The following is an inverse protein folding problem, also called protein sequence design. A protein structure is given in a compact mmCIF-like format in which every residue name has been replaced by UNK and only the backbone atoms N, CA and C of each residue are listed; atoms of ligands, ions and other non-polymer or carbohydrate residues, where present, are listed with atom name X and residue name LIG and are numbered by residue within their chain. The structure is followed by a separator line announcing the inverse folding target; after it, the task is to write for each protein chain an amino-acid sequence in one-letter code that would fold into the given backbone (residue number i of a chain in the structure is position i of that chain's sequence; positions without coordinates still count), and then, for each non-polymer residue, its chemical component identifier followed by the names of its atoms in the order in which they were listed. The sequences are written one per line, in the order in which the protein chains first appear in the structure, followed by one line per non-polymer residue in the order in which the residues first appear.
data_IF_836915310575
#
_entry.id   IF_836915310575
#
_cell.length_a   1.000
_cell.length_b   1.000
_cell.length_c   1.000
_cell.angle_alpha   90.00
_cell.angle_beta   90.00
_cell.angle_gamma   90.00
#
_symmetry.space_group_name_H-M   'P 1'
#
loop_
_entity.id
_entity.type
_entity.pdbx_description
1 polymer ?
#
# COMPACT_ATOMS: atom_id res chain seq x y z
N UNK A 1 31.09 2.67 -12.56
CA UNK A 1 30.81 3.56 -13.68
C UNK A 1 29.75 2.83 -14.38
N UNK A 2 28.53 3.34 -14.36
CA UNK A 2 27.45 2.60 -14.70
C UNK A 2 27.22 3.87 -16.40
N UNK A 3 27.25 2.98 -17.75
CA UNK A 3 26.73 3.87 -18.82
C UNK A 3 25.50 3.57 -18.99
N UNK A 4 24.35 5.19 -18.44
CA UNK A 4 23.14 4.87 -19.02
C UNK A 4 22.84 5.97 -19.88
N UNK A 5 21.82 5.75 -20.92
CA UNK A 5 21.20 7.12 -21.75
C UNK A 5 20.14 7.36 -21.22
N UNK A 6 19.65 8.56 -21.55
CA UNK A 6 18.58 9.25 -21.22
C UNK A 6 17.38 8.79 -22.38
N UNK A 7 16.12 8.55 -22.73
CA UNK A 7 15.60 8.58 -23.87
C UNK A 7 15.22 9.52 -24.67
N UNK A 8 14.90 10.28 -23.64
CA UNK A 8 14.16 12.14 -24.44
C UNK A 8 15.53 12.49 -24.86
N UNK A 9 16.84 12.44 -24.11
CA UNK A 9 18.50 12.96 -24.90
C UNK A 9 19.09 12.00 -25.18
N UNK A 10 19.29 11.01 -26.45
CA UNK A 10 20.11 10.36 -26.11
C UNK A 10 21.25 10.64 -26.86
N UNK A 11 21.97 11.93 -26.73
CA UNK A 11 23.11 12.31 -27.43
C UNK A 11 23.75 13.30 -26.17
N UNK A 12 22.97 13.55 -25.27
CA UNK A 12 23.27 14.54 -24.27
C UNK A 12 24.55 13.65 -23.63
N UNK A 13 25.58 14.44 -23.43
CA UNK A 13 27.20 13.89 -22.99
C UNK A 13 27.23 14.08 -21.22
N UNK A 14 28.01 13.18 -20.58
CA UNK A 14 28.00 13.44 -18.82
C UNK A 14 27.99 14.25 -18.41
N UNK A 15 28.01 15.22 -19.39
CA UNK A 15 28.03 16.88 -18.34
C UNK A 15 26.56 17.93 -18.33
N UNK A 16 26.32 17.55 -19.35
CA UNK A 16 24.73 17.93 -19.84
C UNK A 16 23.75 17.25 -18.75
N UNK A 17 23.91 15.67 -18.50
CA UNK A 17 23.34 14.83 -17.41
C UNK A 17 23.61 15.32 -16.04
N UNK A 18 24.71 15.31 -15.77
CA UNK A 18 24.89 15.98 -14.40
C UNK A 18 23.85 17.36 -14.43
N UNK A 19 24.22 18.47 -15.02
CA UNK A 19 23.50 19.85 -15.20
C UNK A 19 21.36 19.50 -15.19
N UNK A 20 21.53 18.67 -15.82
CA UNK A 20 19.96 18.46 -15.77
C UNK A 20 19.53 17.96 -14.01
N UNK A 21 20.21 16.78 -14.03
CA UNK A 21 19.92 16.45 -12.72
C UNK A 21 20.10 17.49 -11.31
N UNK A 22 21.02 18.17 -11.26
CA UNK A 22 21.35 19.35 -10.56
C UNK A 22 20.01 20.24 -10.36
N UNK A 23 19.84 20.56 -12.09
CA UNK A 23 18.15 21.38 -11.97
C UNK A 23 17.20 20.59 -11.67
N UNK A 24 16.79 19.75 -11.80
CA UNK A 24 15.71 18.50 -11.49
C UNK A 24 15.55 18.73 -10.11
N UNK A 25 17.03 17.91 -9.09
CA UNK A 25 16.93 18.77 -7.51
C UNK A 25 16.38 19.87 -7.48
N UNK A 26 17.12 20.90 -8.03
CA UNK A 26 16.60 22.36 -7.38
C UNK A 26 14.95 22.80 -7.52
N UNK A 27 14.52 22.10 -8.67
CA UNK A 27 12.74 22.48 -9.06
C UNK A 27 12.43 21.33 -8.13
N UNK A 28 12.94 20.34 -7.67
CA UNK A 28 12.29 19.56 -6.48
C UNK A 28 12.02 20.24 -5.22
N UNK A 29 13.20 20.95 -4.96
CA UNK A 29 13.19 21.47 -3.24
C UNK A 29 12.18 22.82 -3.80
N UNK A 30 12.28 23.42 -4.77
CA UNK A 30 11.70 24.21 -4.92
C UNK A 30 10.02 24.39 -4.94
N UNK A 31 9.41 23.33 -5.41
CA UNK A 31 8.56 22.92 -5.79
C UNK A 31 7.99 22.36 -3.92
N UNK A 32 9.02 21.64 -3.33
CA UNK A 32 8.88 21.18 -2.02
C UNK A 32 8.40 22.60 -0.72
N UNK A 33 9.05 23.94 -1.08
CA UNK A 33 9.56 24.54 -0.21
C UNK A 33 7.82 25.47 -0.26
N UNK A 34 7.43 25.63 -1.81
CA UNK A 34 6.67 26.07 -2.16
C UNK A 34 4.82 25.89 -1.66
N UNK A 35 4.86 24.54 -1.69
CA UNK A 35 3.55 23.41 -1.45
C UNK A 35 3.89 23.68 0.18
N UNK A 36 4.94 23.50 1.12
CA UNK A 36 5.44 23.78 2.25
C UNK A 36 4.76 25.12 2.36
N UNK A 37 4.71 26.40 2.09
CA UNK A 37 4.54 27.56 2.38
C UNK A 37 3.16 27.66 1.80
N UNK A 38 2.60 27.33 1.09
CA UNK A 38 0.88 26.89 0.58
C UNK A 38 0.40 26.41 1.92
N UNK A 39 0.54 24.96 2.24
CA UNK A 39 0.23 24.55 3.07
C UNK A 39 0.25 25.17 4.97
N UNK A 40 1.31 25.62 4.73
CA UNK A 40 1.55 26.84 6.38
C UNK A 40 0.57 28.01 6.16
N UNK A 41 -0.12 28.71 5.14
CA UNK A 41 -0.72 29.87 5.08
C UNK A 41 -2.15 29.35 4.51
N UNK A 42 -2.74 28.20 4.34
CA UNK A 42 -3.61 27.56 4.58
C UNK A 42 -3.94 27.41 6.19
N UNK A 43 -3.00 26.30 6.89
CA UNK A 43 -3.80 26.30 7.68
C UNK A 43 -3.62 27.63 9.01
N UNK A 44 -2.48 28.67 8.14
CA UNK A 44 -2.89 29.65 9.37
C UNK A 44 -4.13 30.79 9.14
N UNK A 45 -4.61 30.09 8.10
CA UNK A 45 -6.15 30.46 7.72
C UNK A 45 -7.26 29.85 8.43
N UNK A 46 -6.46 28.70 9.00
CA UNK A 46 -7.67 27.98 9.47
C UNK A 46 -8.43 26.82 8.84
N UNK A 47 -7.89 26.41 7.50
CA UNK A 47 -8.25 25.60 7.02
C UNK A 47 -7.58 24.14 6.98
N UNK A 48 -8.13 23.72 7.53
CA UNK A 48 -8.33 22.32 8.26
C UNK A 48 -7.84 21.23 6.61
N UNK A 49 -6.31 20.43 6.64
CA UNK A 49 -5.60 20.04 6.04
C UNK A 49 -6.07 18.53 5.79
N UNK A 50 -5.72 17.46 5.03
CA UNK A 50 -6.15 16.21 4.97
C UNK A 50 -8.01 16.25 4.66
N UNK A 51 -8.31 14.82 4.44
CA UNK A 51 -9.77 14.49 4.17
C UNK A 51 -10.27 15.15 5.27
N UNK A 52 -11.64 15.01 5.61
CA UNK A 52 -12.51 15.00 6.83
C UNK A 52 -12.94 13.61 7.81
N UNK A 53 -12.88 13.75 8.78
CA UNK A 53 -12.63 12.96 9.79
C UNK A 53 -13.80 11.85 10.10
N UNK A 54 -14.69 12.55 8.99
CA UNK A 54 -16.13 11.69 9.31
C UNK A 54 -15.70 10.81 7.86
N UNK A 55 -15.20 11.33 6.43
CA UNK A 55 -14.98 10.61 5.79
C UNK A 55 -13.82 9.46 5.62
N UNK A 56 -12.83 9.55 6.84
CA UNK A 56 -11.79 8.51 7.00
C UNK A 56 -12.65 7.58 8.25
N UNK A 57 -13.40 7.77 8.86
CA UNK A 57 -13.82 7.07 9.26
C UNK A 57 -14.96 5.59 8.76
N UNK A 58 -15.84 6.82 7.67
CA UNK A 58 -16.56 5.75 6.47
C UNK A 58 -15.67 4.66 5.72
N UNK A 59 -14.66 5.35 5.56
CA UNK A 59 -13.43 4.43 4.59
C UNK A 59 -13.05 3.30 5.66
N UNK A 60 -12.70 3.69 6.66
CA UNK A 60 -12.45 2.85 8.01
C UNK A 60 -13.13 1.35 7.76
N UNK A 61 -14.46 2.33 8.35
CA UNK A 61 -15.61 0.97 8.21
C UNK A 61 -16.01 0.12 7.23
N UNK A 62 -15.66 0.69 5.86
CA UNK A 62 -15.79 -0.01 4.92
C UNK A 62 -14.90 -1.02 4.61
N UNK A 63 -13.51 -0.65 4.74
CA UNK A 63 -12.18 -1.64 4.78
C UNK A 63 -12.38 -2.69 6.15
N UNK A 64 -12.67 -2.57 6.84
CA UNK A 64 -12.53 -3.21 7.97
C UNK A 64 -13.93 -4.69 8.00
N UNK A 65 -15.33 -3.76 6.90
CA UNK A 65 -16.62 -4.63 6.78
C UNK A 65 -15.99 -5.70 4.86
N UNK A 66 -15.09 -4.91 4.17
CA UNK A 66 -14.75 -5.76 3.28
C UNK A 66 -13.16 -7.01 3.38
N UNK A 67 -12.58 -6.99 4.55
CA UNK A 67 -11.82 -7.69 5.20
C UNK A 67 -12.39 -8.73 6.17
N UNK A 68 -13.63 -8.43 6.68
CA UNK A 68 -14.00 -9.27 7.61
C UNK A 68 -15.17 -10.03 6.60
N UNK A 69 -15.96 -9.97 5.67
CA UNK A 69 -16.21 -10.70 4.43
C UNK A 69 -15.26 -11.49 3.69
N UNK A 70 -13.94 -11.01 3.54
CA UNK A 70 -12.99 -11.93 2.86
C UNK A 70 -12.47 -12.97 3.75
N UNK A 71 -12.65 -12.70 4.94
CA UNK A 71 -12.11 -13.67 5.77
C UNK A 71 -13.17 -15.12 6.43
N UNK A 72 -14.80 -14.60 6.18
CA UNK A 72 -15.81 -15.31 6.15
C UNK A 72 -15.80 -16.37 4.83
N UNK A 73 -15.34 -15.06 3.44
CA UNK A 73 -15.39 -16.38 2.83
C UNK A 73 -14.49 -17.76 2.94
N UNK A 74 -13.57 -17.94 3.52
CA UNK A 74 -12.40 -18.79 3.55
C UNK A 74 -12.33 -19.30 5.00
N UNK A 75 -13.10 -18.59 6.01
CA UNK A 75 -13.20 -19.30 7.31
C UNK A 75 -13.60 -20.58 7.68
N UNK A 76 -14.31 -21.25 6.51
CA UNK A 76 -14.71 -23.12 6.69
C UNK A 76 -13.06 -24.03 6.57
N UNK A 77 -12.47 -23.24 5.79
CA UNK A 77 -11.15 -24.01 5.88
C UNK A 77 -9.88 -23.61 6.75
N UNK A 78 -10.09 -22.41 6.95
CA UNK A 78 -8.51 -21.01 8.08
C UNK A 78 -8.87 -21.56 9.53
N UNK A 79 -10.25 -21.84 9.85
CA UNK A 79 -10.61 -22.44 11.11
C UNK A 79 -10.39 -23.42 11.41
N UNK A 80 -10.91 -24.71 10.81
CA UNK A 80 -10.60 -26.02 11.14
C UNK A 80 -9.12 -26.20 11.14
N UNK A 81 -8.12 -25.81 10.06
CA UNK A 81 -6.70 -25.86 9.89
C UNK A 81 -6.20 -25.38 10.90
N UNK A 82 -6.44 -24.42 11.67
CA UNK A 82 -5.86 -23.09 12.55
C UNK A 82 -5.75 -24.29 14.28
N UNK A 83 -7.55 -24.57 14.75
CA UNK A 83 -7.62 -26.02 15.03
C UNK A 83 -7.14 -27.05 15.55
N UNK A 84 -6.21 -27.36 14.64
CA UNK A 84 -5.97 -28.54 13.96
C UNK A 84 -4.27 -28.43 14.05
N UNK A 85 -3.73 -27.48 15.17
CA UNK A 85 -2.48 -26.46 14.89
C UNK A 85 -1.83 -26.42 13.78
N UNK A 86 -2.09 -26.01 12.60
CA UNK A 86 -1.57 -26.30 11.17
C UNK A 86 -1.09 -24.92 11.24
N UNK A 87 0.87 -24.62 10.87
CA UNK A 87 1.05 -23.45 10.55
C UNK A 87 0.37 -22.20 9.84
N UNK A 88 0.18 -20.78 9.72
CA UNK A 88 0.05 -20.29 9.02
C UNK A 88 0.50 -20.69 7.72
N UNK A 89 1.60 -20.84 7.41
CA UNK A 89 2.52 -21.67 6.11
C UNK A 89 1.41 -22.64 5.45
N UNK A 90 1.31 -23.54 6.47
CA UNK A 90 0.93 -24.57 5.84
C UNK A 90 -0.77 -24.28 5.34
N UNK A 91 -1.43 -23.58 6.19
CA UNK A 91 -3.12 -22.55 5.35
C UNK A 91 -2.85 -22.02 4.34
N UNK A 92 -1.76 -21.04 4.12
CA UNK A 92 -1.62 -21.00 2.57
C UNK A 92 -1.44 -21.96 1.94
N UNK A 93 -0.58 -22.91 1.65
CA UNK A 93 -0.13 -24.16 1.44
C UNK A 93 -1.58 -24.63 0.26
N UNK A 94 -2.37 -25.12 1.65
CA UNK A 94 -3.42 -25.36 1.46
C UNK A 94 -4.86 -24.48 0.51
N UNK A 95 -4.87 -23.23 0.74
CA UNK A 95 -5.44 -22.52 0.51
C UNK A 95 -5.30 -21.94 -1.13
N UNK A 96 -3.90 -21.75 -1.47
CA UNK A 96 -2.88 -21.63 -3.16
C UNK A 96 -3.24 -23.17 -3.56
N UNK A 97 -2.81 -24.22 -3.00
CA UNK A 97 -3.52 -25.88 -3.71
C UNK A 97 -4.64 -25.67 -4.11
N UNK A 98 -5.65 -25.76 -3.31
CA UNK A 98 -7.14 -25.44 -3.49
C UNK A 98 -7.67 -24.64 -5.02
N UNK A 99 -6.83 -24.02 -5.39
CA UNK A 99 -6.82 -22.71 -6.67
C UNK A 99 -7.41 -21.69 -5.75
N UNK A 100 -8.14 -20.76 -4.95
CA UNK A 100 -8.36 -20.16 -3.65
C UNK A 100 -7.43 -19.12 -4.16
N UNK A 101 -7.85 -17.94 -4.43
CA UNK A 101 -7.14 -16.51 -4.72
C UNK A 101 -7.85 -15.47 -3.83
N UNK A 102 -7.18 -14.37 -3.74
CA UNK A 102 -7.75 -13.24 -2.98
C UNK A 102 -8.62 -12.62 -3.67
N UNK A 103 -9.21 -11.54 -3.04
CA UNK A 103 -10.58 -10.87 -4.14
C UNK A 103 -9.59 -9.82 -5.06
N UNK A 104 -8.24 -9.95 -5.04
CA UNK A 104 -7.17 -8.81 -6.06
C UNK A 104 -6.38 -10.12 -6.65
N UNK A 105 -7.06 -11.25 -7.02
CA UNK A 105 -6.56 -12.45 -7.59
C UNK A 105 -5.22 -12.79 -7.01
N UNK A 106 -4.72 -12.25 -5.95
CA UNK A 106 -3.00 -12.68 -5.46
C UNK A 106 -2.87 -14.17 -4.77
N UNK A 107 -1.75 -14.57 -4.79
CA UNK A 107 -1.65 -16.20 -3.67
C UNK A 107 -2.01 -15.92 -2.30
N UNK A 108 -2.33 -16.61 -1.44
CA UNK A 108 -2.37 -16.56 0.19
C UNK A 108 -1.13 -16.53 0.97
N UNK A 109 -1.00 -15.25 1.25
CA UNK A 109 0.46 -15.31 2.06
C UNK A 109 0.27 -15.18 3.87
N UNK A 110 1.00 -15.37 4.45
CA UNK A 110 1.22 -15.89 5.82
C UNK A 110 0.51 -14.57 6.69
N UNK A 111 1.05 -13.31 6.56
CA UNK A 111 0.73 -11.94 6.87
C UNK A 111 -0.48 -11.69 6.67
N UNK A 112 -1.18 -12.20 5.61
CA UNK A 112 -3.06 -12.03 5.16
C UNK A 112 -3.84 -13.35 6.13
N UNK A 113 -3.36 -14.60 6.00
CA UNK A 113 -4.30 -15.20 6.80
C UNK A 113 -3.73 -14.89 8.40
N UNK A 114 -2.87 -14.18 8.75
CA UNK A 114 -2.95 -13.97 10.37
C UNK A 114 -3.76 -12.91 10.52
N UNK A 115 -3.70 -11.81 9.44
CA UNK A 115 -4.80 -10.36 9.81
C UNK A 115 -6.40 -11.75 9.50
N UNK A 116 -6.55 -12.73 8.97
CA UNK A 116 -8.00 -12.80 8.42
C UNK A 116 -8.68 -13.87 9.62
N UNK A 117 -7.05 -14.31 10.60
CA UNK A 117 -7.91 -15.19 11.67
C UNK A 117 -7.64 -14.05 12.65
N UNK A 118 -7.46 -12.91 13.01
CA UNK A 118 -7.73 -11.40 13.85
C UNK A 118 -8.88 -11.26 13.62
N UNK A 119 -9.30 -11.03 12.34
CA UNK A 119 -10.84 -10.52 12.04
C UNK A 119 -12.45 -11.42 12.28
N UNK A 120 -12.00 -12.76 12.54
CA UNK A 120 -12.40 -13.67 12.62
C UNK A 120 -12.79 -14.06 14.14
N UNK A 121 -11.45 -13.91 14.75
CA UNK A 121 -11.72 -13.75 16.74
C UNK A 121 -12.43 -12.75 17.08
N UNK A 122 -12.48 -11.49 16.01
CA UNK A 122 -13.20 -10.34 16.86
C UNK A 122 -14.99 -10.16 16.52
N UNK A 123 -15.29 -11.60 15.88
CA UNK A 123 -16.95 -11.81 15.24
C UNK A 123 -17.37 -12.89 16.61
#
# INVERSE_FOLDING_TARGET
DLDFKVAQMPYADKFQLHIYAALAEQERDFCSRRTKAALAAAKARGVRLGAPVQHLEELAKARQQKAVREAQQVAGVILPLRRAGTSLRGICDVLNASGLRTSRGNAYHPSLVSRMLTCLEVV
#
